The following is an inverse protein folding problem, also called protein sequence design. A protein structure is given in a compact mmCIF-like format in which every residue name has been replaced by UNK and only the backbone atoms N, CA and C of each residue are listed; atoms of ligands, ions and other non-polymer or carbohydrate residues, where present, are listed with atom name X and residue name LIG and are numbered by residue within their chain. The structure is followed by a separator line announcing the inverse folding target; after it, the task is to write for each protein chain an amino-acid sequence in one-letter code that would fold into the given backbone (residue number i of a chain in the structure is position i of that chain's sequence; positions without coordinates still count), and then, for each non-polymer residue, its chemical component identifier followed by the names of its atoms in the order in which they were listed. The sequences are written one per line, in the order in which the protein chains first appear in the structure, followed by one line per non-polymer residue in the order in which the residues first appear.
data_IF_241571607673
#
_entry.id   IF_241571607673
#
_cell.length_a   1.000
_cell.length_b   1.000
_cell.length_c   1.000
_cell.angle_alpha   90.00
_cell.angle_beta   90.00
_cell.angle_gamma   90.00
#
_symmetry.space_group_name_H-M   'P 1'
#
loop_
_entity.id
_entity.type
_entity.pdbx_description
1 polymer ?
#
# COMPACT_ATOMS: atom_id res chain seq x y z
N UNK A 1 63.52 55.91 -37.34
CA UNK A 1 62.77 54.67 -37.81
C UNK A 1 63.36 53.69 -37.22
N UNK A 2 62.46 52.32 -36.31
CA UNK A 2 62.31 51.01 -35.94
C UNK A 2 62.85 51.18 -35.02
N UNK A 3 61.55 51.09 -33.64
CA UNK A 3 61.43 49.81 -33.29
C UNK A 3 61.65 48.46 -32.46
N UNK A 4 61.58 48.82 -31.66
CA UNK A 4 61.38 47.00 -30.68
C UNK A 4 61.07 47.52 -29.27
N UNK A 5 59.86 47.61 -29.41
CA UNK A 5 59.15 47.70 -27.71
C UNK A 5 59.32 46.34 -27.28
N UNK A 6 59.53 45.97 -25.92
CA UNK A 6 59.65 44.66 -24.92
C UNK A 6 58.50 44.65 -24.39
N UNK A 7 57.78 43.24 -24.61
CA UNK A 7 56.54 42.54 -24.47
C UNK A 7 56.62 42.32 -22.50
N UNK A 8 55.44 43.32 -22.19
CA UNK A 8 55.48 42.99 -20.64
C UNK A 8 54.34 41.57 -20.37
N UNK A 9 54.43 40.40 -20.56
CA UNK A 9 53.26 39.34 -19.97
C UNK A 9 52.42 39.54 -18.88
N UNK A 10 50.53 40.20 -18.86
CA UNK A 10 50.19 39.99 -17.95
C UNK A 10 48.84 39.11 -18.57
N UNK A 11 48.92 37.58 -17.69
CA UNK A 11 48.13 37.02 -17.67
C UNK A 11 46.99 36.91 -17.48
N UNK A 12 46.28 37.73 -17.86
CA UNK A 12 44.94 37.79 -17.33
C UNK A 12 43.61 36.92 -17.52
N UNK A 13 43.67 35.64 -16.22
CA UNK A 13 42.88 34.63 -16.63
C UNK A 13 41.24 35.10 -16.17
N UNK A 14 40.75 35.17 -17.56
CA UNK A 14 39.65 35.17 -17.67
C UNK A 14 38.93 33.77 -17.13
N UNK A 15 38.44 33.90 -15.74
CA UNK A 15 37.17 32.85 -15.47
C UNK A 15 36.07 32.84 -15.87
N UNK A 16 35.88 32.19 -16.67
CA UNK A 16 34.38 32.17 -17.08
C UNK A 16 33.58 31.49 -16.32
N UNK A 17 32.91 32.54 -15.88
CA UNK A 17 31.76 31.97 -14.53
C UNK A 17 30.49 31.34 -15.69
N UNK A 18 30.16 30.40 -16.00
CA UNK A 18 29.24 29.27 -16.34
C UNK A 18 28.47 29.54 -15.05
N UNK A 19 26.97 29.91 -15.07
CA UNK A 19 26.09 30.03 -14.23
C UNK A 19 25.67 28.41 -14.06
N UNK A 20 25.61 28.18 -13.01
CA UNK A 20 25.62 26.32 -12.04
C UNK A 20 24.06 26.60 -12.21
N UNK A 21 23.80 26.25 -13.34
CA UNK A 21 22.02 25.86 -13.18
C UNK A 21 22.34 24.70 -12.19
N UNK A 22 21.45 24.64 -11.47
CA UNK A 22 21.08 23.40 -10.39
C UNK A 22 19.93 23.06 -10.69
N UNK A 23 20.11 21.78 -11.60
CA UNK A 23 18.93 21.14 -11.93
C UNK A 23 18.04 20.46 -10.57
N UNK A 24 17.09 21.79 -10.78
CA UNK A 24 15.71 21.34 -9.45
C UNK A 24 15.30 20.10 -9.46
N UNK A 25 16.01 19.17 -8.81
CA UNK A 25 14.85 17.44 -8.98
C UNK A 25 13.45 17.90 -8.67
N UNK A 26 12.91 17.49 -9.33
CA UNK A 26 10.76 17.43 -9.08
C UNK A 26 10.79 16.19 -8.30
N UNK A 27 9.30 16.69 -7.51
CA UNK A 27 9.02 15.29 -6.71
C UNK A 27 7.83 15.59 -6.78
N UNK A 28 7.12 14.42 -6.07
CA UNK A 28 5.58 14.58 -6.20
C UNK A 28 4.92 14.95 -5.09
N UNK A 29 4.26 16.11 -5.52
CA UNK A 29 3.15 16.99 -4.02
C UNK A 29 2.13 16.46 -4.72
N UNK A 30 1.51 16.99 -3.19
CA UNK A 30 -0.10 17.02 -3.08
C UNK A 30 -0.49 18.34 -2.42
N UNK A 31 -1.05 19.25 -3.36
CA UNK A 31 -1.77 20.58 -3.14
C UNK A 31 -2.99 20.47 -2.56
N UNK A 32 -3.74 20.58 -1.89
CA UNK A 32 -5.23 20.56 -1.43
C UNK A 32 -5.48 22.30 -1.15
N UNK A 33 -6.96 22.09 -1.84
CA UNK A 33 -7.82 23.55 -2.32
C UNK A 33 -8.81 23.57 -1.33
N UNK A 34 -9.48 22.66 -0.62
CA UNK A 34 -10.82 23.03 0.05
C UNK A 34 -11.84 22.49 -0.08
N UNK A 35 -12.97 22.83 0.00
CA UNK A 35 -14.03 22.45 -0.72
C UNK A 35 -14.00 23.28 -2.44
N UNK A 36 -14.47 22.32 -3.47
CA UNK A 36 -14.83 22.42 -4.59
C UNK A 36 -15.64 24.21 -4.69
N UNK A 37 -15.12 24.62 -5.59
CA UNK A 37 -16.06 26.11 -5.82
C UNK A 37 -17.33 25.98 -6.77
N UNK A 38 -16.97 24.68 -7.25
CA UNK A 38 -18.14 24.24 -8.84
C UNK A 38 -18.23 22.86 -8.75
N UNK A 39 -19.60 22.38 -9.43
CA UNK A 39 -19.80 21.08 -8.97
C UNK A 39 -19.43 20.37 -10.31
N UNK A 40 -19.16 20.89 -11.29
CA UNK A 40 -18.53 20.57 -12.73
C UNK A 40 -16.97 20.22 -12.55
N UNK A 41 -16.80 19.16 -12.48
CA UNK A 41 -15.53 18.23 -12.68
C UNK A 41 -14.70 19.39 -13.65
N UNK A 42 -15.10 19.79 -14.80
CA UNK A 42 -14.08 20.35 -15.81
C UNK A 42 -13.68 21.98 -15.45
N UNK A 43 -14.22 22.76 -14.77
CA UNK A 43 -14.39 23.81 -14.49
C UNK A 43 -13.40 23.59 -13.38
N UNK A 44 -13.29 22.67 -11.73
CA UNK A 44 -12.42 22.77 -11.19
C UNK A 44 -11.07 22.04 -11.59
N UNK A 45 -11.15 21.01 -12.93
CA UNK A 45 -9.97 20.78 -13.81
C UNK A 45 -9.31 21.75 -13.88
N UNK A 46 -9.92 22.60 -14.68
CA UNK A 46 -9.42 23.87 -15.09
C UNK A 46 -9.17 25.16 -14.24
N UNK A 47 -8.98 24.87 -13.14
CA UNK A 47 -8.40 25.60 -12.04
C UNK A 47 -7.25 25.20 -11.62
N UNK A 48 -6.57 23.88 -11.80
CA UNK A 48 -5.93 22.89 -11.15
C UNK A 48 -5.06 23.68 -12.17
N UNK A 49 -4.69 23.27 -13.11
CA UNK A 49 -4.27 23.75 -14.49
C UNK A 49 -3.48 25.70 -14.41
N UNK A 50 -4.50 26.25 -14.34
CA UNK A 50 -4.77 27.57 -13.83
C UNK A 50 -3.45 27.76 -12.81
N UNK A 51 -3.54 27.52 -11.69
CA UNK A 51 -2.35 27.61 -10.87
C UNK A 51 -1.25 27.12 -11.31
N UNK A 52 -1.31 25.76 -11.79
CA UNK A 52 0.21 25.25 -12.42
C UNK A 52 0.51 25.58 -13.46
N UNK A 53 -0.24 26.52 -14.16
CA UNK A 53 0.22 27.03 -15.23
C UNK A 53 0.93 28.60 -14.85
N UNK A 54 0.16 29.40 -14.16
CA UNK A 54 0.78 30.36 -13.68
C UNK A 54 2.07 30.19 -12.66
N UNK A 55 2.68 29.37 -12.02
CA UNK A 55 3.96 28.84 -11.48
C UNK A 55 4.86 27.92 -12.58
N UNK A 56 4.42 26.99 -13.71
CA UNK A 56 5.44 26.72 -14.74
C UNK A 56 5.88 27.79 -15.69
N UNK A 57 4.27 28.88 -15.78
CA UNK A 57 4.78 29.43 -16.57
C UNK A 57 4.40 29.25 -18.38
N UNK A 58 3.82 27.71 -18.29
CA UNK A 58 3.21 27.47 -19.58
C UNK A 58 2.49 25.95 -19.59
N UNK A 59 1.58 26.13 -20.67
CA UNK A 59 0.37 25.08 -20.16
C UNK A 59 0.76 23.64 -20.54
N UNK A 60 1.67 23.38 -21.47
CA UNK A 60 1.79 22.15 -21.77
C UNK A 60 3.25 21.66 -20.73
N UNK A 61 3.82 22.76 -20.01
CA UNK A 61 4.86 21.91 -18.74
C UNK A 61 3.57 21.49 -17.70
N UNK A 62 2.38 22.51 -17.49
CA UNK A 62 1.65 22.45 -16.11
C UNK A 62 0.77 21.23 -16.89
N UNK A 63 0.51 20.83 -17.94
CA UNK A 63 -0.58 19.35 -18.13
C UNK A 63 0.51 18.16 -18.24
N UNK A 64 2.13 18.43 -18.10
CA UNK A 64 3.12 17.08 -17.85
C UNK A 64 2.95 17.12 -16.49
N UNK A 65 3.16 18.02 -15.56
CA UNK A 65 3.87 17.98 -14.30
C UNK A 65 2.70 17.43 -13.04
N UNK A 66 1.09 17.79 -14.25
CA UNK A 66 0.11 17.35 -13.49
C UNK A 66 -0.13 15.29 -13.13
N UNK A 67 0.09 15.29 -11.93
CA UNK A 67 -0.09 13.62 -12.15
C UNK A 67 -1.48 13.00 -11.90
N UNK A 68 -2.68 13.99 -10.60
CA UNK A 68 -3.90 13.36 -10.57
C UNK A 68 -4.81 15.27 -10.70
N UNK A 69 -5.67 15.74 -10.65
CA UNK A 69 -6.50 16.47 -10.38
C UNK A 69 -8.47 15.73 -9.77
N UNK A 70 -7.91 16.07 -8.55
CA UNK A 70 -8.86 15.73 -7.53
C UNK A 70 -10.22 16.74 -7.34
N UNK A 71 -11.14 16.15 -8.28
CA UNK A 71 -12.28 16.96 -8.72
C UNK A 71 -13.44 16.76 -8.31
N UNK A 72 -14.00 15.80 -7.58
CA UNK A 72 -15.17 15.10 -7.66
C UNK A 72 -15.80 15.49 -6.02
N UNK A 73 -15.22 15.58 -4.73
CA UNK A 73 -15.52 15.69 -3.45
C UNK A 73 -14.87 16.53 -2.79
N UNK A 74 -13.41 16.97 -3.11
CA UNK A 74 -12.91 18.75 -3.11
C UNK A 74 -11.98 19.18 -4.05
N UNK A 75 -11.33 20.00 -3.71
CA UNK A 75 -10.94 20.67 -4.75
C UNK A 75 -8.41 20.55 -4.40
N UNK A 76 -8.17 20.28 -5.32
CA UNK A 76 -6.96 19.90 -5.07
C UNK A 76 -6.12 19.22 -6.37
N UNK A 77 -4.61 18.63 -6.63
CA UNK A 77 -4.07 17.96 -7.71
C UNK A 77 -2.88 17.74 -6.47
N UNK A 78 -2.23 16.66 -7.32
CA UNK A 78 -0.72 16.17 -7.50
C UNK A 78 0.08 16.64 -8.23
N UNK A 79 1.07 16.97 -8.17
CA UNK A 79 1.59 17.30 -9.38
C UNK A 79 3.55 17.11 -9.23
N UNK A 80 4.13 16.64 -10.26
CA UNK A 80 5.64 16.76 -10.53
C UNK A 80 6.34 17.98 -9.78
N UNK A 81 6.54 18.53 -8.44
CA UNK A 81 7.10 20.67 -8.27
C UNK A 81 8.42 20.48 -8.45
N UNK A 82 9.15 21.27 -8.24
CA UNK A 82 10.35 21.51 -7.35
C UNK A 82 9.91 22.09 -6.56
N UNK A 83 10.82 22.40 -5.02
CA UNK A 83 10.56 22.41 -4.58
C UNK A 83 9.85 24.57 -3.95
N UNK A 84 11.12 25.04 -4.97
CA UNK A 84 10.46 26.51 -5.26
C UNK A 84 9.06 26.88 -5.38
N UNK A 85 8.47 25.81 -6.73
CA UNK A 85 7.25 25.69 -7.70
C UNK A 85 6.49 25.40 -6.18
N UNK A 86 6.66 24.48 -5.16
CA UNK A 86 5.69 23.94 -4.34
C UNK A 86 5.80 25.18 -3.03
N UNK A 87 6.32 25.80 -3.03
CA UNK A 87 6.36 27.18 -2.10
C UNK A 87 6.11 28.04 -2.86
N UNK A 88 5.59 28.23 -4.22
CA UNK A 88 5.17 29.35 -5.02
C UNK A 88 3.35 28.95 -4.81
N UNK A 89 3.14 27.75 -5.17
CA UNK A 89 1.76 27.51 -5.10
C UNK A 89 1.07 27.40 -3.86
N UNK A 90 1.98 27.34 -2.46
CA UNK A 90 1.95 27.61 -1.44
C UNK A 90 0.65 29.01 -1.13
N UNK A 91 1.35 29.69 -1.86
CA UNK A 91 0.67 31.48 -1.29
C UNK A 91 -0.69 32.04 -2.06
N UNK A 92 -0.87 30.97 -3.10
CA UNK A 92 -2.08 31.15 -3.62
C UNK A 92 -3.33 31.46 -2.64
N UNK A 93 -4.14 31.88 -2.25
CA UNK A 93 -4.95 31.96 -1.62
C UNK A 93 -6.28 30.43 -1.31
N UNK A 94 -6.49 30.11 -2.39
CA UNK A 94 -7.18 28.58 -3.10
C UNK A 94 -6.69 28.08 -2.74
N UNK A 95 -5.13 28.03 -1.90
CA UNK A 95 -4.22 26.61 -1.77
C UNK A 95 -4.36 26.31 -0.42
N UNK A 96 -5.07 25.47 0.88
CA UNK A 96 -4.64 25.01 2.54
C UNK A 96 -3.57 24.44 2.49
N UNK A 97 -3.02 23.74 1.40
CA UNK A 97 -1.94 22.64 2.30
C UNK A 97 -0.88 22.14 0.70
N UNK A 98 0.40 22.49 0.87
CA UNK A 98 1.38 21.93 0.33
C UNK A 98 2.00 20.70 0.50
N UNK A 99 2.08 19.52 0.57
CA UNK A 99 2.85 18.55 1.02
C UNK A 99 3.30 17.90 0.02
N UNK A 100 4.85 17.27 0.38
CA UNK A 100 5.45 16.19 -0.58
C UNK A 100 4.52 14.95 -0.33
N UNK A 101 4.15 13.83 -1.49
CA UNK A 101 4.08 12.54 -1.31
C UNK A 101 4.26 12.01 -0.39
N UNK A 102 3.41 11.04 0.59
CA UNK A 102 4.33 10.08 1.13
C UNK A 102 3.85 8.52 1.00
N UNK A 103 4.25 7.77 1.58
CA UNK A 103 4.27 6.22 1.71
C UNK A 103 3.65 5.97 2.70
N UNK A 104 2.57 5.00 2.82
CA UNK A 104 1.93 4.62 3.87
C UNK A 104 2.63 3.12 4.53
N UNK A 105 2.78 2.81 5.95
CA UNK A 105 3.39 1.51 6.41
C UNK A 105 2.34 0.98 7.23
N UNK A 106 2.98 0.18 7.70
CA UNK A 106 2.43 -1.69 8.02
C UNK A 106 2.18 -1.93 9.06
N UNK A 107 0.81 -2.04 9.83
CA UNK A 107 0.89 -1.71 11.26
C UNK A 107 0.66 -3.31 12.07
N UNK A 108 1.72 -3.98 12.69
CA UNK A 108 1.19 -5.36 12.90
C UNK A 108 2.22 -5.57 14.44
N UNK A 109 2.67 -4.36 15.27
CA UNK A 109 3.55 -4.66 16.42
C UNK A 109 2.72 -3.88 18.01
N UNK A 110 1.68 -3.46 17.44
CA UNK A 110 0.79 -2.35 18.45
C UNK A 110 -0.64 -2.80 18.24
N UNK A 111 -1.23 -2.96 17.44
CA UNK A 111 -2.40 -3.26 16.50
C UNK A 111 -3.22 -4.07 17.89
N UNK A 112 -2.77 -5.68 17.63
CA UNK A 112 -3.15 -6.36 18.70
C UNK A 112 -3.33 -6.09 19.90
N UNK A 113 -2.40 -5.37 20.97
CA UNK A 113 -2.41 -4.89 22.08
C UNK A 113 -3.79 -3.61 22.24
N UNK A 114 -3.79 -3.26 20.90
CA UNK A 114 -4.72 -2.02 21.55
C UNK A 114 -5.76 -2.61 21.31
N UNK A 115 -6.24 -3.54 20.77
CA UNK A 115 -7.63 -4.32 20.44
C UNK A 115 -7.80 -5.42 21.75
N UNK A 116 -6.93 -4.79 23.17
CA UNK A 116 -6.90 -5.82 23.99
C UNK A 116 -6.62 -7.47 23.90
N UNK A 117 -6.12 -8.40 22.36
CA UNK A 117 -6.17 -8.93 22.54
C UNK A 117 -4.35 -9.71 22.82
N UNK A 118 -4.19 -9.51 24.08
CA UNK A 118 -2.68 -9.78 24.70
C UNK A 118 -2.71 -10.85 24.83
N UNK A 119 -0.98 -11.58 24.32
CA UNK A 119 -1.10 -13.36 24.93
C UNK A 119 -1.08 -13.65 26.36
N UNK A 120 -1.15 -12.40 27.08
CA UNK A 120 -0.60 -12.51 28.58
C UNK A 120 -2.13 -11.97 29.64
N UNK A 121 -3.03 -12.67 29.51
CA UNK A 121 -4.32 -12.43 30.36
C UNK A 121 -4.00 -13.35 30.95
N UNK A 122 -4.22 -12.56 32.59
CA UNK A 122 -3.77 -13.61 33.47
C UNK A 122 -5.01 -14.83 33.53
N UNK A 123 -4.79 -15.84 35.02
CA UNK A 123 -5.27 -17.06 34.76
C UNK A 123 -6.80 -17.41 35.30
N UNK A 124 -7.11 -16.23 35.48
CA UNK A 124 -8.64 -16.08 35.45
C UNK A 124 -9.75 -16.29 34.80
N UNK A 125 -9.15 -15.65 33.42
CA UNK A 125 -10.30 -16.04 32.47
C UNK A 125 -9.61 -16.25 31.03
N UNK A 126 -9.19 -17.20 30.44
CA UNK A 126 -8.61 -17.30 28.70
C UNK A 126 -8.68 -16.76 28.01
N UNK A 127 -8.04 -15.36 27.44
CA UNK A 127 -8.33 -14.60 26.58
C UNK A 127 -8.86 -14.93 24.93
N UNK A 128 -9.39 -14.28 24.43
CA UNK A 128 -9.98 -14.46 22.98
C UNK A 128 -9.10 -15.97 22.32
N UNK A 129 -7.81 -15.64 22.44
CA UNK A 129 -7.11 -16.01 21.41
C UNK A 129 -7.01 -17.50 22.13
N UNK A 130 -6.60 -17.52 23.28
CA UNK A 130 -6.19 -18.83 23.99
C UNK A 130 -7.62 -20.01 23.75
N UNK A 131 -9.43 -19.15 23.60
CA UNK A 131 -9.87 -19.91 23.75
C UNK A 131 -10.45 -20.35 21.95
N UNK A 132 -10.15 -19.41 21.28
CA UNK A 132 -10.09 -19.88 19.64
C UNK A 132 -8.32 -21.17 19.34
N UNK A 133 -8.13 -21.27 20.32
CA UNK A 133 -6.43 -21.53 20.10
C UNK A 133 -5.50 -21.00 18.66
N UNK A 134 -5.82 -20.06 19.16
CA UNK A 134 -5.11 -19.09 18.02
C UNK A 134 -4.77 -19.07 16.87
N UNK A 135 -6.72 -19.21 15.97
CA UNK A 135 -7.40 -19.88 15.10
C UNK A 135 -6.05 -21.35 14.46
N UNK A 136 -5.84 -22.47 15.45
CA UNK A 136 -5.34 -23.62 14.99
C UNK A 136 -6.31 -24.47 14.24
N UNK A 137 -6.10 -25.10 13.02
CA UNK A 137 -6.59 -25.65 11.81
C UNK A 137 -7.75 -24.64 11.40
N UNK A 138 -7.46 -23.52 11.25
CA UNK A 138 -8.55 -22.30 10.72
C UNK A 138 -7.47 -21.94 9.61
N UNK A 139 -8.22 -22.21 8.32
CA UNK A 139 -7.60 -22.03 7.15
C UNK A 139 -8.28 -20.43 6.61
N UNK A 140 -7.29 -19.46 6.17
CA UNK A 140 -8.14 -18.23 6.11
C UNK A 140 -7.47 -18.26 4.36
N UNK A 141 -8.40 -17.97 3.01
CA UNK A 141 -7.76 -17.49 2.15
C UNK A 141 -7.59 -16.37 2.10
N UNK A 142 -6.18 -16.11 1.19
CA UNK A 142 -6.15 -14.78 0.85
C UNK A 142 -5.55 -14.62 -0.66
N UNK A 143 -7.02 -13.39 -1.21
CA UNK A 143 -7.03 -13.07 -2.29
C UNK A 143 -6.21 -11.71 -2.81
N UNK A 144 -5.02 -11.97 -3.38
CA UNK A 144 -4.03 -10.82 -3.05
C UNK A 144 -3.01 -10.48 -4.49
N UNK A 145 -1.80 -10.21 -3.69
CA UNK A 145 -0.62 -9.85 -4.70
C UNK A 145 0.22 -11.18 -4.77
N UNK A 146 -0.13 -12.00 -3.78
CA UNK A 146 0.80 -13.55 -3.20
C UNK A 146 1.26 -13.10 -2.11
N UNK A 147 2.41 -13.98 -1.73
CA UNK A 147 2.95 -14.34 -0.77
C UNK A 147 4.72 -14.30 -0.98
N UNK A 148 5.49 -13.91 0.19
CA UNK A 148 7.30 -13.84 0.18
C UNK A 148 7.44 -15.57 1.32
N UNK A 149 7.16 -15.97 0.42
CA UNK A 149 6.91 -17.41 1.64
C UNK A 149 8.38 -17.42 2.77
N UNK A 150 9.65 -16.98 2.25
CA UNK A 150 10.65 -16.51 3.08
C UNK A 150 10.77 -16.19 4.04
N UNK A 151 9.54 -15.12 4.73
CA UNK A 151 9.58 -14.42 5.60
C UNK A 151 8.95 -15.22 7.22
N UNK A 152 9.62 -14.90 8.15
CA UNK A 152 9.61 -15.39 9.25
C UNK A 152 8.55 -15.80 9.93
N UNK A 153 7.26 -14.72 9.46
CA UNK A 153 5.75 -14.44 9.59
C UNK A 153 5.54 -16.04 9.26
N UNK A 154 5.81 -16.54 8.41
CA UNK A 154 4.93 -17.89 7.76
C UNK A 154 6.00 -18.92 8.22
N UNK A 155 6.52 -19.22 9.17
CA UNK A 155 7.36 -20.43 9.75
C UNK A 155 6.19 -21.26 10.33
N UNK A 156 6.40 -22.47 10.02
CA UNK A 156 5.62 -23.27 9.93
C UNK A 156 6.15 -24.19 11.94
N UNK A 157 6.87 -24.07 12.69
CA UNK A 157 7.21 -24.28 13.54
C UNK A 157 6.11 -25.21 14.96
N UNK A 158 6.05 -25.99 15.24
CA UNK A 158 4.82 -26.18 16.48
C UNK A 158 4.25 -26.41 15.18
N UNK A 159 3.85 -26.60 14.08
CA UNK A 159 2.88 -26.76 13.64
C UNK A 159 1.93 -28.52 12.95
N UNK A 160 1.14 -29.05 13.64
CA UNK A 160 0.84 -30.47 13.00
C UNK A 160 0.30 -30.39 11.46
N UNK A 161 0.40 -31.89 11.08
CA UNK A 161 -0.19 -31.99 10.00
C UNK A 161 -1.75 -31.16 9.41
N UNK A 162 -1.07 -31.18 7.88
CA UNK A 162 -2.69 -30.58 7.52
C UNK A 162 -4.15 -31.03 7.48
N UNK A 163 -4.67 -30.28 7.95
CA UNK A 163 -6.31 -30.74 7.90
C UNK A 163 -6.55 -31.67 6.86
N UNK A 164 -6.80 -32.95 6.65
CA UNK A 164 -7.33 -34.00 6.03
C UNK A 164 -8.58 -33.50 4.75
N UNK A 165 -9.19 -32.57 5.42
CA UNK A 165 -10.13 -31.99 4.81
C UNK A 165 -10.06 -31.04 3.62
N UNK A 166 -8.73 -30.13 3.78
CA UNK A 166 -7.87 -29.85 2.76
C UNK A 166 -7.29 -30.32 1.23
N UNK A 167 -7.94 -29.44 0.19
CA UNK A 167 -7.85 -30.17 -1.30
C UNK A 167 -6.90 -29.62 -1.93
N UNK A 168 -6.56 -27.46 -1.28
CA UNK A 168 -5.79 -27.15 -1.91
C UNK A 168 -4.13 -27.24 -2.22
N UNK A 169 -3.51 -27.33 -3.62
CA UNK A 169 -2.21 -27.48 -3.82
C UNK A 169 -1.19 -26.57 -3.50
N UNK A 170 0.26 -27.09 -3.51
CA UNK A 170 1.16 -25.65 -4.07
C UNK A 170 1.73 -25.22 -4.97
N UNK A 171 1.18 -24.55 -6.05
CA UNK A 171 1.81 -24.41 -7.32
C UNK A 171 2.99 -24.10 -7.82
N UNK A 172 3.70 -24.35 -8.46
CA UNK A 172 4.83 -23.73 -8.90
C UNK A 172 5.31 -22.66 -9.66
N UNK A 173 6.37 -22.53 -9.77
CA UNK A 173 6.81 -20.95 -10.86
C UNK A 173 8.32 -20.52 -10.85
N UNK A 174 8.17 -19.32 -11.42
CA UNK A 174 8.96 -18.35 -11.53
C UNK A 174 9.40 -18.48 -9.58
N UNK A 175 10.74 -18.59 -9.30
CA UNK A 175 11.10 -18.36 -8.04
C UNK A 175 10.28 -18.83 -6.34
N UNK A 176 9.34 -19.89 -7.40
CA UNK A 176 8.41 -20.34 -6.25
C UNK A 176 8.46 -21.73 -6.46
N UNK A 177 8.86 -22.99 -5.69
CA UNK A 177 8.88 -24.10 -5.71
C UNK A 177 8.43 -24.85 -5.16
N UNK A 178 8.36 -26.53 -5.20
CA UNK A 178 7.50 -27.13 -4.03
C UNK A 178 7.79 -26.30 -2.75
N UNK A 179 8.66 -26.76 -2.09
CA UNK A 179 9.04 -26.48 -0.55
C UNK A 179 9.07 -25.21 0.03
N UNK A 180 8.25 -23.84 -1.19
CA UNK A 180 7.94 -22.57 -1.02
C UNK A 180 6.45 -22.59 -0.13
N UNK A 181 5.87 -23.88 0.29
CA UNK A 181 4.75 -24.05 1.29
C UNK A 181 5.06 -24.99 2.03
N UNK A 182 4.85 -24.90 3.51
CA UNK A 182 4.95 -25.29 4.37
C UNK A 182 3.83 -25.92 5.23
N UNK A 183 3.56 -26.14 6.40
CA UNK A 183 2.21 -26.50 7.66
C UNK A 183 1.78 -25.64 7.78
N UNK A 184 2.09 -24.23 7.16
CA UNK A 184 1.52 -22.56 7.56
C UNK A 184 0.71 -22.01 6.56
N UNK A 185 1.23 -22.15 5.32
CA UNK A 185 1.27 -21.84 3.75
C UNK A 185 0.70 -23.21 3.19
N UNK A 186 -0.40 -23.66 3.49
CA UNK A 186 -0.64 -25.37 2.75
C UNK A 186 -1.40 -25.05 1.47
N UNK A 187 -1.07 -24.12 1.21
CA UNK A 187 -1.34 -23.56 -0.61
C UNK A 187 -1.26 -22.71 -1.15
N UNK A 188 -0.75 -22.70 -2.37
CA UNK A 188 -0.12 -21.19 -3.22
C UNK A 188 -0.46 -21.62 -4.50
N UNK A 189 -1.10 -20.70 -5.09
CA UNK A 189 -1.86 -20.61 -6.50
C UNK A 189 -1.93 -19.02 -7.14
N UNK A 190 -2.00 -18.95 -8.63
CA UNK A 190 -1.87 -17.89 -9.13
C UNK A 190 -2.73 -17.72 -10.02
N UNK A 191 -3.24 -16.39 -10.90
CA UNK A 191 -4.23 -16.32 -11.29
C UNK A 191 -3.96 -15.43 -12.97
N UNK A 192 -3.01 -15.63 -13.76
CA UNK A 192 -2.15 -14.46 -15.24
C UNK A 192 -2.90 -14.71 -16.34
N UNK A 193 -3.83 -15.77 -16.74
CA UNK A 193 -4.42 -16.32 -17.64
C UNK A 193 -5.00 -14.65 -17.94
N UNK A 194 -5.28 -14.33 -19.63
CA UNK A 194 -5.66 -12.83 -19.99
C UNK A 194 -5.27 -12.08 -19.38
N UNK A 195 -4.13 -11.96 -18.75
CA UNK A 195 -3.19 -10.76 -18.64
C UNK A 195 -1.99 -10.55 -20.25
N UNK A 196 -1.87 -9.69 -20.59
CA UNK A 196 -0.66 -9.58 -21.80
C UNK A 196 0.24 -9.63 -21.16
N UNK A 197 1.41 -10.88 -21.83
CA UNK A 197 2.64 -10.99 -21.58
C UNK A 197 3.73 -9.74 -21.48
N UNK A 198 3.35 -8.95 -21.65
CA UNK A 198 4.15 -7.21 -21.52
C UNK A 198 3.89 -6.88 -20.15
N UNK A 199 2.64 -6.91 -19.56
CA UNK A 199 2.19 -6.62 -18.46
C UNK A 199 2.89 -7.65 -17.25
N UNK A 200 2.45 -8.76 -17.70
CA UNK A 200 3.47 -9.72 -16.86
C UNK A 200 4.94 -9.81 -16.39
N UNK A 201 5.50 -9.46 -17.03
CA UNK A 201 6.77 -9.27 -17.25
C UNK A 201 7.30 -8.61 -16.10
N UNK A 202 6.70 -7.20 -15.57
CA UNK A 202 6.76 -6.71 -14.36
C UNK A 202 6.73 -7.66 -12.77
N UNK A 203 6.14 -8.73 -13.04
CA UNK A 203 6.05 -9.54 -12.21
C UNK A 203 6.27 -11.37 -12.05
N UNK A 204 6.46 -11.96 -11.11
CA UNK A 204 7.01 -13.21 -11.05
C UNK A 204 5.48 -14.14 -11.80
N UNK A 205 5.39 -14.68 -12.54
CA UNK A 205 4.72 -15.99 -13.12
C UNK A 205 4.86 -17.32 -11.95
N UNK A 206 4.69 -16.46 -10.95
CA UNK A 206 4.22 -17.69 -9.53
C UNK A 206 3.36 -17.41 -8.33
N UNK A 207 3.21 -17.64 -7.59
CA UNK A 207 2.39 -16.99 -6.37
C UNK A 207 3.19 -16.04 -5.47
N UNK A 208 4.49 -15.84 -5.62
CA UNK A 208 5.28 -15.39 -5.17
C UNK A 208 5.06 -13.47 -5.24
N UNK A 209 4.98 -12.96 -4.19
CA UNK A 209 5.00 -11.78 -4.27
C UNK A 209 6.17 -10.46 -4.11
N UNK A 210 5.95 -9.93 -5.56
CA UNK A 210 6.68 -8.97 -5.59
C UNK A 210 6.34 -7.36 -4.70
N UNK A 211 5.28 -6.98 -4.98
CA UNK A 211 4.21 -6.23 -4.72
C UNK A 211 4.87 -5.83 -3.04
N UNK A 212 4.99 -6.79 -2.35
CA UNK A 212 4.27 -7.25 -1.02
C UNK A 212 3.12 -6.43 -0.10
N UNK A 213 2.29 -6.45 -0.74
CA UNK A 213 0.43 -6.01 0.01
C UNK A 213 0.14 -7.49 0.29
N UNK A 214 0.26 -8.20 0.30
CA UNK A 214 -0.19 -10.01 0.24
C UNK A 214 0.57 -10.32 1.18
N UNK A 215 1.89 -10.15 1.11
CA UNK A 215 2.61 -10.74 2.69
C UNK A 215 2.44 -10.01 3.55
N UNK A 216 2.07 -8.63 3.16
CA UNK A 216 1.83 -7.78 4.50
C UNK A 216 0.39 -8.14 5.34
N UNK A 217 -0.79 -8.40 4.11
CA UNK A 217 -1.76 -8.58 4.66
C UNK A 217 -2.02 -10.06 5.75
N UNK A 218 -1.44 -11.41 4.57
CA UNK A 218 -0.90 -12.50 5.04
C UNK A 218 -0.31 -12.27 6.37
N UNK A 219 0.40 -11.48 6.98
CA UNK A 219 1.21 -11.37 7.96
C UNK A 219 0.40 -10.53 9.58
N UNK A 220 -0.81 -9.67 8.82
CA UNK A 220 -1.17 -9.19 9.80
C UNK A 220 -2.46 -10.20 10.37
N UNK A 221 -2.93 -11.00 8.94
CA UNK A 221 -3.97 -11.96 9.72
C UNK A 221 -3.35 -13.36 10.29
N UNK A 222 -2.27 -14.09 10.23
CA UNK A 222 -1.73 -15.01 11.34
C UNK A 222 -0.49 -15.14 10.75
N UNK A 223 0.37 -13.68 10.82
CA UNK A 223 1.77 -14.08 11.15
C UNK A 223 2.54 -14.78 12.28
N UNK A 224 3.32 -15.48 12.28
CA UNK A 224 3.96 -15.80 14.07
C UNK A 224 4.55 -14.86 14.32
N UNK A 225 4.16 -14.97 15.43
CA UNK A 225 4.75 -14.02 16.31
C UNK A 225 6.52 -13.99 16.58
N UNK A 226 6.86 -12.77 16.67
CA UNK A 226 8.55 -12.41 16.18
C UNK A 226 8.60 -11.46 16.78
N UNK A 227 10.00 -11.41 17.34
CA UNK A 227 10.11 -10.26 18.41
C UNK A 227 11.32 -9.36 18.19
N UNK A 228 11.60 -8.42 18.50
CA UNK A 228 12.49 -7.15 18.42
C UNK A 228 12.29 -7.19 16.32
N UNK A 229 11.01 -6.98 16.22
CA UNK A 229 10.82 -6.49 15.22
C UNK A 229 10.43 -4.88 14.62
N UNK A 230 11.03 -4.30 13.72
CA UNK A 230 10.97 -2.82 13.40
C UNK A 230 10.96 -3.22 12.01
N UNK A 231 10.86 -1.40 11.26
CA UNK A 231 11.16 -1.14 10.07
C UNK A 231 12.14 0.19 10.37
N UNK A 232 13.27 0.38 10.12
CA UNK A 232 14.56 1.09 10.39
C UNK A 232 14.54 1.59 11.71
N UNK A 233 14.06 0.87 12.91
CA UNK A 233 14.05 1.37 14.33
C UNK A 233 12.60 1.51 14.85
N UNK A 234 11.96 1.93 13.58
CA UNK A 234 10.68 2.40 13.87
C UNK A 234 9.73 1.23 14.47
N UNK A 235 8.92 1.68 15.50
CA UNK A 235 7.40 0.49 15.57
C UNK A 235 8.10 -0.57 16.25
N UNK A 236 9.41 -1.20 17.02
CA UNK A 236 10.34 -1.77 17.33
C UNK A 236 9.17 -2.96 18.53
N UNK A 237 8.73 -3.50 18.20
CA UNK A 237 7.90 -4.43 19.18
C UNK A 237 7.89 -6.42 18.88
N UNK A 238 7.18 -7.09 19.71
CA UNK A 238 6.40 -8.01 19.04
C UNK A 238 5.75 -8.18 17.89
N UNK A 239 6.06 -8.27 16.67
CA UNK A 239 4.71 -8.47 15.22
C UNK A 239 4.55 -10.12 15.68
N UNK A 240 2.93 -10.23 14.85
CA UNK A 240 2.24 -11.00 15.08
C UNK A 240 0.87 -11.19 14.41
N UNK A 241 0.44 -11.73 13.69
CA UNK A 241 -1.33 -11.59 13.32
C UNK A 241 -1.91 -12.26 14.72
N UNK A 242 -3.43 -11.79 13.88
CA UNK A 242 -4.80 -11.71 15.43
C UNK A 242 -4.71 -13.32 15.20
N UNK A 243 -4.34 -14.53 14.48
CA UNK A 243 -4.39 -15.89 14.83
C UNK A 243 -3.16 -16.51 13.91
N UNK A 244 -2.44 -16.30 14.89
CA UNK A 244 -1.21 -16.88 14.74
C UNK A 244 -0.97 -18.37 14.53
N UNK A 245 -1.81 -19.07 14.34
CA UNK A 245 -1.83 -20.52 14.36
C UNK A 245 -3.06 -21.05 13.14
N UNK A 246 -3.44 -19.75 13.07
CA UNK A 246 -3.71 -20.08 11.33
C UNK A 246 -3.44 -20.50 10.07
N UNK A 247 -3.90 -21.41 9.14
CA UNK A 247 -3.27 -21.93 8.17
C UNK A 247 -3.33 -20.90 6.94
N UNK A 248 -3.07 -20.92 5.94
CA UNK A 248 -3.13 -19.82 4.65
C UNK A 248 -3.62 -20.80 3.41
N UNK A 249 -4.03 -20.32 2.69
CA UNK A 249 -4.13 -20.34 1.18
C UNK A 249 -4.21 -19.07 0.64
N UNK A 250 -3.09 -19.07 -0.33
CA UNK A 250 -3.17 -17.82 -1.17
C UNK A 250 -3.32 -17.51 -2.42
N UNK A 251 -3.85 -17.32 -3.18
CA UNK A 251 -4.24 -17.07 -4.39
C UNK A 251 -4.53 -15.26 -4.97
N UNK A 252 -2.98 -15.45 -5.76
CA UNK A 252 -2.43 -14.38 -6.36
C UNK A 252 -3.38 -14.03 -7.79
N UNK A 253 -4.49 -13.11 -7.41
CA UNK A 253 -5.21 -12.41 -8.43
C UNK A 253 -4.66 -11.18 -8.76
N UNK A 254 -3.92 -10.30 -7.88
CA UNK A 254 -3.24 -8.88 -8.30
C UNK A 254 -2.07 -9.02 -8.86
N UNK A 255 -2.01 -8.21 -9.28
CA UNK A 255 -0.38 -8.54 -10.61
C UNK A 255 -0.32 -7.02 -10.74
N UNK A 256 1.34 -6.67 -10.82
CA UNK A 256 1.59 -5.42 -10.86
C UNK A 256 1.56 -4.78 -11.97
N UNK A 257 0.83 -3.32 -12.64
CA UNK A 257 0.62 -2.82 -13.74
C UNK A 257 -1.14 -3.28 -14.50
N UNK A 258 -1.93 -4.25 -13.86
CA UNK A 258 -2.66 -4.71 -14.73
C UNK A 258 -3.82 -4.98 -13.14
N UNK A 259 -3.51 -4.44 -11.80
CA UNK A 259 -4.42 -4.18 -10.65
C UNK A 259 -5.05 -5.89 -10.64
N UNK A 260 -6.17 -5.90 -10.51
CA UNK A 260 -6.64 -7.80 -9.74
C UNK A 260 -8.23 -7.47 -10.97
N UNK A 261 -7.47 -8.20 -12.00
CA UNK A 261 -8.90 -8.42 -12.93
C UNK A 261 -9.79 -9.32 -12.16
N UNK A 262 -11.28 -9.31 -12.45
CA UNK A 262 -12.82 -10.15 -11.59
C UNK A 262 -12.50 -11.00 -12.43
N UNK A 263 -12.01 -11.56 -13.53
CA UNK A 263 -11.90 -12.62 -13.91
C UNK A 263 -10.76 -14.00 -13.15
N UNK A 264 -9.60 -12.94 -12.76
CA UNK A 264 -8.62 -13.89 -11.55
C UNK A 264 -9.42 -13.79 -10.09
N UNK A 265 -9.73 -12.92 -9.86
CA UNK A 265 -10.48 -12.85 -8.21
C UNK A 265 -11.81 -13.86 -8.28
N UNK A 266 -12.82 -13.96 -9.39
CA UNK A 266 -13.70 -15.21 -9.38
C UNK A 266 -13.04 -16.22 -9.54
N UNK A 267 -11.91 -16.36 -10.34
CA UNK A 267 -11.24 -17.65 -10.52
C UNK A 267 -10.50 -18.44 -9.24
N UNK A 268 -9.80 -17.37 -8.33
CA UNK A 268 -9.03 -17.07 -7.41
C UNK A 268 -10.72 -17.62 -5.90
N UNK A 269 -12.01 -17.17 -6.08
CA UNK A 269 -13.10 -17.42 -5.34
C UNK A 269 -13.32 -18.51 -5.57
N UNK A 270 -13.47 -19.14 -6.57
CA UNK A 270 -14.03 -20.81 -7.02
C UNK A 270 -12.89 -21.64 -6.56
N UNK A 271 -11.43 -21.40 -6.86
CA UNK A 271 -11.26 -22.55 -5.73
C UNK A 271 -10.99 -22.53 -4.37
N UNK A 272 -10.83 -20.98 -3.66
CA UNK A 272 -11.04 -21.30 -2.66
C UNK A 272 -11.78 -21.96 -1.38
N UNK A 273 -13.29 -21.85 -2.69
CA UNK A 273 -14.53 -22.68 -2.17
C UNK A 273 -14.44 -23.97 -2.59
N UNK A 274 -13.99 -24.26 -3.63
CA UNK A 274 -13.54 -26.05 -3.63
C UNK A 274 -12.62 -26.66 -2.86
N UNK A 275 -11.48 -25.61 -2.29
CA UNK A 275 -10.40 -25.74 -1.77
C UNK A 275 -10.52 -26.22 -0.17
N UNK A 276 -11.97 -25.65 0.51
CA UNK A 276 -12.85 -25.38 1.83
C UNK A 276 -11.78 -24.43 2.63
N UNK A 277 -11.75 -23.12 2.56
CA UNK A 277 -10.88 -21.89 3.26
C UNK A 277 -12.58 -21.95 4.22
N UNK A 278 -11.92 -21.65 5.45
CA UNK A 278 -12.87 -21.55 6.35
C UNK A 278 -13.43 -19.65 6.17
N UNK A 279 -12.29 -18.61 5.93
CA UNK A 279 -12.54 -17.40 5.77
C UNK A 279 -11.90 -17.02 4.81
N UNK A 280 -12.20 -16.12 3.75
CA UNK A 280 -11.86 -15.25 2.67
C UNK A 280 -11.82 -13.84 3.47
N UNK A 281 -10.38 -13.21 2.91
CA UNK A 281 -9.94 -12.10 3.08
C UNK A 281 -9.25 -11.52 1.78
N UNK A 282 -9.88 -10.73 1.25
CA UNK A 282 -9.98 -9.73 0.30
C UNK A 282 -9.66 -7.98 0.28
N UNK A 283 -8.23 -7.95 0.48
CA UNK A 283 -7.74 -6.57 0.61
C UNK A 283 -7.80 -5.44 -0.79
N UNK A 284 -8.99 -5.95 -1.71
CA UNK A 284 -9.31 -5.03 -2.91
C UNK A 284 -10.72 -4.33 -3.00
N UNK A 285 -10.86 -3.52 -3.66
CA UNK A 285 -11.88 -2.67 -3.35
C UNK A 285 -12.09 -1.92 -4.54
N UNK A 286 -13.50 -1.79 -5.48
CA UNK A 286 -13.44 -0.83 -6.40
C UNK A 286 -15.15 -0.55 -6.05
N UNK A 287 -15.27 1.06 -6.03
CA UNK A 287 -16.91 1.64 -5.76
C UNK A 287 -17.76 0.73 -6.84
N UNK A 288 -18.83 0.44 -6.33
CA UNK A 288 -20.23 0.48 -7.36
C UNK A 288 -20.08 -0.99 -8.48
N UNK A 289 -18.98 -2.12 -7.46
CA UNK A 289 -18.54 -3.28 -8.25
C UNK A 289 -18.54 -4.46 -6.79
N UNK A 290 -19.72 -5.29 -7.64
CA UNK A 290 -19.80 -6.59 -6.66
C UNK A 290 -19.35 -8.03 -7.66
N UNK A 291 -18.46 -8.49 -6.42
CA UNK A 291 -18.18 -9.51 -7.37
C UNK A 291 -19.29 -10.98 -6.41
N UNK A 292 -20.16 -11.37 -7.53
CA UNK A 292 -21.27 -12.48 -6.90
C UNK A 292 -20.96 -14.05 -6.19
N UNK A 293 -19.75 -14.15 -6.95
CA UNK A 293 -19.08 -15.50 -6.39
C UNK A 293 -18.83 -15.25 -4.85
N UNK A 294 -18.86 -14.37 -4.42
CA UNK A 294 -19.23 -14.05 -2.49
C UNK A 294 -19.83 -14.61 -1.94
N UNK A 295 -21.36 -14.17 -2.36
CA UNK A 295 -22.36 -15.17 -2.31
C UNK A 295 -22.15 -16.61 -1.98
N UNK A 296 -21.98 -17.05 -3.21
CA UNK A 296 -21.32 -18.74 -2.59
C UNK A 296 -20.73 -19.12 -1.89
N UNK A 297 -19.88 -18.38 -1.90
CA UNK A 297 -18.59 -18.97 -0.27
C UNK A 297 -19.09 -18.64 0.86
N UNK A 298 -20.70 -17.53 1.17
CA UNK A 298 -21.22 -17.42 2.32
C UNK A 298 -22.18 -18.46 1.87
N UNK A 299 -23.02 -18.98 1.34
CA UNK A 299 -23.93 -19.44 0.96
C UNK A 299 -23.14 -21.12 0.87
N UNK A 300 -21.76 -21.22 1.40
CA UNK A 300 -21.13 -22.31 2.10
C UNK A 300 -20.39 -22.44 3.18
N UNK A 301 -20.64 -21.50 3.73
CA UNK A 301 -20.74 -21.51 5.17
C UNK A 301 -19.13 -20.71 5.68
N UNK A 302 -18.62 -19.99 4.07
CA UNK A 302 -17.33 -19.16 4.71
C UNK A 302 -17.32 -17.81 4.82
N UNK A 303 -16.92 -17.17 5.86
CA UNK A 303 -17.22 -15.85 6.21
C UNK A 303 -16.41 -15.00 4.67
N UNK A 304 -17.11 -13.75 4.30
CA UNK A 304 -15.84 -12.97 3.46
C UNK A 304 -15.62 -11.76 4.24
N UNK A 305 -14.58 -11.42 4.22
CA UNK A 305 -13.83 -9.69 4.12
C UNK A 305 -13.28 -9.41 3.87
N UNK A 306 -13.76 -7.77 3.52
CA UNK A 306 -12.91 -6.64 2.31
C UNK A 306 -13.28 -5.76 3.22
N UNK A 307 -11.62 -5.09 2.84
CA UNK A 307 -11.85 -4.02 2.74
C UNK A 307 -13.18 -2.67 2.20
N UNK A 308 -12.73 -1.66 2.79
CA UNK A 308 -14.42 -0.63 2.38
C UNK A 308 -13.91 0.28 1.30
N UNK A 309 -12.27 0.47 0.83
CA UNK A 309 -11.83 1.08 -0.16
C UNK A 309 -11.20 2.16 0.63
N UNK A 310 -10.33 3.28 0.11
CA UNK A 310 -9.91 4.48 0.49
C UNK A 310 -9.92 5.75 0.29
N UNK A 311 -10.82 5.53 -0.88
CA UNK A 311 -11.53 7.00 -1.85
C UNK A 311 -12.11 7.80 -0.51
N UNK A 312 -12.45 7.96 0.53
CA UNK A 312 -12.61 8.52 1.46
C UNK A 312 -11.91 9.97 1.57
N UNK A 313 -12.52 10.98 2.08
CA UNK A 313 -13.39 10.93 2.96
C UNK A 313 -14.87 11.24 3.11
N UNK A 314 -14.81 11.41 1.37
CA UNK A 314 -16.32 11.79 0.44
C UNK A 314 -16.99 10.78 1.01
N UNK A 315 -18.80 10.94 1.30
CA UNK A 315 -19.79 10.47 1.37
C UNK A 315 -19.65 9.20 0.27
N UNK A 316 -20.40 8.41 0.26
CA UNK A 316 -20.34 7.37 -0.67
C UNK A 316 -19.28 6.95 -1.73
N UNK A 317 -18.34 6.75 -0.81
CA UNK A 317 -17.28 6.31 -1.45
C UNK A 317 -16.72 4.58 -1.14
N UNK A 318 -17.53 3.94 -0.43
CA UNK A 318 -17.31 2.98 0.53
C UNK A 318 -17.74 1.97 -0.47
N UNK A 319 -16.59 0.98 -1.10
CA UNK A 319 -16.84 -0.52 -1.85
C UNK A 319 -17.21 -1.70 -1.00
N UNK A 320 -17.69 -2.32 -2.08
CA UNK A 320 -18.26 -3.94 -1.38
C UNK A 320 -19.15 -4.05 -0.51
N UNK A 321 -19.89 -3.25 -0.51
CA UNK A 321 -21.26 -2.93 0.52
C UNK A 321 -22.78 -3.94 0.22
N UNK A 322 -22.18 -5.02 0.03
CA UNK A 322 -23.38 -6.17 0.03
C UNK A 322 -23.37 -6.33 1.46
N UNK A 323 -24.89 -7.01 1.36
CA UNK A 323 -25.38 -7.72 2.54
C UNK A 323 -24.87 -8.89 3.44
N UNK A 324 -23.83 -9.97 2.53
CA UNK A 324 -23.65 -11.09 3.15
C UNK A 324 -21.82 -10.91 3.45
N UNK A 325 -21.51 -10.25 3.06
CA UNK A 325 -20.28 -9.63 3.56
C UNK A 325 -20.00 -8.81 4.70
N UNK A 326 -18.42 -8.93 5.76
CA UNK A 326 -17.71 -7.79 6.53
C UNK A 326 -17.12 -7.10 5.99
N UNK A 327 -17.59 -5.57 5.20
CA UNK A 327 -16.90 -4.63 4.75
C UNK A 327 -15.97 -3.90 5.84
N UNK A 328 -14.82 -3.15 5.85
CA UNK A 328 -13.77 -3.03 6.75
C UNK A 328 -13.49 -1.53 6.85
N UNK A 329 -13.83 -0.96 7.52
CA UNK A 329 -13.06 0.64 7.37
C UNK A 329 -11.74 0.58 8.23
N UNK A 330 -10.99 1.55 7.67
CA UNK A 330 -9.82 2.17 8.66
C UNK A 330 -9.44 3.17 9.59
N UNK A 331 -9.18 2.90 10.92
CA UNK A 331 -8.74 3.73 11.86
C UNK A 331 -7.72 3.76 12.21
N UNK A 332 -7.22 5.19 12.88
CA UNK A 332 -6.03 5.61 13.61
C UNK A 332 -5.91 3.95 14.61
N UNK A 333 -4.35 4.13 15.47
CA UNK A 333 -4.53 3.24 17.12
C UNK A 333 -3.82 4.65 17.78
N UNK A 334 -3.44 3.88 18.97
CA UNK A 334 -2.96 4.98 20.03
C UNK A 334 -1.21 5.42 19.69
N UNK A 335 -0.49 4.84 18.67
CA UNK A 335 0.55 4.66 18.13
C UNK A 335 0.43 5.63 16.86
N UNK A 336 1.44 7.07 17.47
CA UNK A 336 2.41 7.88 16.00
C UNK A 336 3.54 7.48 15.86
N UNK A 337 4.00 8.21 15.20
CA UNK A 337 5.73 7.97 14.25
C UNK A 337 5.87 9.78 14.21
N UNK A 338 5.83 10.38 15.34
CA UNK A 338 6.61 11.88 15.07
C UNK A 338 7.53 12.05 14.58
N UNK A 339 7.95 12.70 13.66
CA UNK A 339 9.11 13.24 13.14
C UNK A 339 10.04 14.52 14.02
N UNK A 340 10.88 14.60 14.85
CA UNK A 340 11.29 15.98 15.39
C UNK A 340 12.26 16.50 14.08
N UNK A 341 11.06 18.02 13.89
CA UNK A 341 12.12 18.77 13.12
C UNK A 341 12.78 19.90 13.66
N UNK A 342 14.30 19.99 13.75
CA UNK A 342 14.75 21.12 14.27
C UNK A 342 15.42 22.10 13.53
N UNK A 343 14.90 23.60 13.86
CA UNK A 343 14.68 24.76 12.87
C UNK A 343 16.23 25.64 13.49
N UNK A 344 16.93 25.98 12.21
CA UNK A 344 18.02 26.67 12.14
C UNK A 344 17.93 27.82 13.21
N UNK A 345 17.07 28.41 13.82
CA UNK A 345 16.45 29.01 15.35
C UNK A 345 16.85 28.38 16.70
N UNK A 346 16.99 27.08 16.16
CA UNK A 346 17.40 26.08 17.67
C UNK A 346 15.77 25.67 18.51
N UNK A 347 14.64 25.96 17.64
CA UNK A 347 13.49 25.84 18.01
C UNK A 347 13.22 24.39 17.16
N UNK A 348 12.43 23.66 17.94
CA UNK A 348 11.93 22.03 17.71
C UNK A 348 10.47 21.98 17.63
N UNK A 349 9.84 21.46 16.47
CA UNK A 349 8.72 21.09 16.36
C UNK A 349 8.50 19.71 15.65
N UNK A 350 7.39 19.20 16.54
CA UNK A 350 7.05 17.63 16.27
C UNK A 350 6.23 17.28 15.22
N UNK A 351 6.15 16.96 14.22
CA UNK A 351 5.40 16.51 13.16
C UNK A 351 5.28 15.35 13.44
N UNK A 352 3.92 15.06 13.51
CA UNK A 352 2.25 13.81 13.14
C UNK A 352 2.39 13.63 11.88
N UNK A 353 2.44 12.55 11.31
CA UNK A 353 1.90 12.31 9.55
C UNK A 353 0.34 12.05 10.38
#
# INVERSE_FOLDING_TARGET
MDSKTSFCGALLLLAALLPLSASASSKLYIVYMGEKKHDDPSVVITSHHDILTSVFGSKDEALRSIVYSYKHGFSGFAAMLTKSQAEAIAKFPEVVTVKPNTFHETHTTRSWDFLALEHNQGPQQPGLLKQAKYGEDVIVGVIDSGIWPESQSFDDSGYGPVPARWKGKCQTGQKFNTTSCNRKTIRARWYGRGISAEVLKSDYKSPRDIQGHGTHVASTIAGTEMQGVSYGGLGMGVARGGAPRARFGIYKACWVGAGCPDAAVLAAIDDAIYDGVDVLSLSIAEVGHELPGTLHAVQRGISVVFGGGNDGPVPQTISNAVPWVTTVAASTIDRSFPTLISLGTKKSLWYFL
#
